data_IF_251736005713
#
_entry.id   IF_251736005713
#
_cell.length_a   1.000
_cell.length_b   1.000
_cell.length_c   1.000
_cell.angle_alpha   90.00
_cell.angle_beta   90.00
_cell.angle_gamma   90.00
#
_symmetry.space_group_name_H-M   'P 1'
#
loop_
_entity.id
_entity.type
_entity.pdbx_description
1 polymer ?
#
# COMPACT_ATOMS: atom_id res chain seq x y z
N UNK A 1 17.26 31.60 61.08
CA UNK A 1 17.54 32.50 59.68
C UNK A 1 17.07 31.69 58.34
N UNK A 2 16.09 32.23 57.46
CA UNK A 2 15.42 32.05 56.40
C UNK A 2 16.46 32.28 55.31
N UNK A 3 16.49 31.40 54.03
CA UNK A 3 17.05 32.09 52.68
C UNK A 3 16.19 31.00 51.99
N UNK A 4 15.05 31.55 51.47
CA UNK A 4 14.20 31.31 50.39
C UNK A 4 15.22 32.33 49.26
N UNK A 5 15.57 31.28 48.41
CA UNK A 5 15.62 31.49 46.84
C UNK A 5 15.05 31.40 45.71
N UNK A 6 13.75 32.65 45.59
CA UNK A 6 13.23 32.79 44.91
C UNK A 6 13.80 32.98 43.24
N UNK A 7 13.87 31.44 42.91
CA UNK A 7 14.46 32.00 41.52
C UNK A 7 13.15 32.57 40.72
N UNK A 8 12.75 33.78 40.74
CA UNK A 8 11.73 34.69 39.69
C UNK A 8 12.20 34.19 38.15
N UNK A 9 11.86 33.35 37.67
CA UNK A 9 12.20 33.43 36.16
C UNK A 9 11.70 34.77 35.06
N UNK A 10 12.12 35.38 34.98
CA UNK A 10 11.53 36.80 34.29
C UNK A 10 10.96 36.31 33.19
N UNK A 11 9.86 35.91 33.20
CA UNK A 11 8.95 35.55 31.74
C UNK A 11 8.64 36.87 30.87
N UNK A 12 9.08 36.56 29.72
CA UNK A 12 9.73 37.69 28.33
C UNK A 12 8.22 38.64 28.61
N UNK A 13 8.12 39.59 29.02
CA UNK A 13 7.03 40.76 28.35
C UNK A 13 6.91 41.03 27.24
N UNK A 14 6.21 40.77 26.30
CA UNK A 14 6.13 41.44 25.02
C UNK A 14 5.27 42.51 24.99
N UNK A 15 5.74 43.53 24.58
CA UNK A 15 4.79 44.66 23.68
C UNK A 15 4.38 44.23 22.76
N UNK A 16 3.16 44.92 23.31
CA UNK A 16 1.34 44.66 22.16
C UNK A 16 2.01 44.43 20.23
N UNK A 17 2.72 45.47 20.31
CA UNK A 17 3.66 45.24 18.65
C UNK A 17 4.26 44.15 18.14
N UNK A 18 5.13 43.31 19.16
CA UNK A 18 5.66 42.29 19.04
C UNK A 18 4.80 41.32 19.21
N UNK A 19 3.79 41.22 20.03
CA UNK A 19 2.91 40.43 19.77
C UNK A 19 2.20 40.21 18.12
N UNK A 20 1.66 41.22 17.89
CA UNK A 20 1.17 41.39 16.30
C UNK A 20 2.14 40.92 15.28
N UNK A 21 3.51 41.24 15.59
CA UNK A 21 3.97 40.90 14.39
C UNK A 21 4.30 39.45 14.96
N UNK A 22 4.51 38.61 15.52
CA UNK A 22 4.86 37.05 16.14
C UNK A 22 3.35 36.70 15.67
N UNK A 23 2.00 36.92 15.70
CA UNK A 23 0.65 36.91 15.09
C UNK A 23 1.00 36.14 13.16
N UNK A 24 1.08 37.72 12.69
CA UNK A 24 1.44 38.20 11.09
C UNK A 24 2.48 37.04 10.94
N UNK A 25 3.73 36.38 11.92
CA UNK A 25 4.65 35.66 11.53
C UNK A 25 4.00 33.91 11.17
N UNK A 26 3.64 34.13 12.18
CA UNK A 26 2.88 32.52 12.58
C UNK A 26 2.00 32.43 11.77
N UNK A 27 1.12 33.10 11.36
CA UNK A 27 -0.40 33.40 10.22
C UNK A 27 0.07 33.24 9.18
N UNK A 28 1.02 34.03 7.88
CA UNK A 28 1.96 33.67 7.17
C UNK A 28 2.69 32.04 7.17
N UNK A 29 3.75 32.09 7.99
CA UNK A 29 4.21 30.43 7.92
C UNK A 29 3.71 29.59 7.74
N UNK A 30 1.47 29.49 8.54
CA UNK A 30 0.73 28.46 8.49
C UNK A 30 -0.26 28.65 6.81
N UNK A 31 -0.02 29.25 6.63
CA UNK A 31 -0.32 29.50 4.98
C UNK A 31 0.29 29.40 3.75
N UNK A 32 1.59 29.61 3.96
CA UNK A 32 2.98 28.99 2.92
C UNK A 32 2.97 27.67 3.31
N UNK A 33 2.96 27.10 4.54
CA UNK A 33 2.97 25.51 4.69
C UNK A 33 1.39 24.59 4.04
N UNK A 34 0.43 25.39 4.42
CA UNK A 34 -0.96 24.91 3.68
C UNK A 34 -1.03 25.30 1.87
N UNK A 35 -0.47 26.32 1.39
CA UNK A 35 -0.18 26.80 0.20
C UNK A 35 0.93 25.58 -0.50
N UNK A 36 2.07 24.97 0.34
CA UNK A 36 2.53 24.03 -0.19
C UNK A 36 2.07 22.50 -0.40
N UNK A 37 1.73 22.43 1.29
CA UNK A 37 0.82 21.15 0.93
C UNK A 37 -0.13 20.80 -0.26
N UNK A 38 -1.14 22.43 -0.10
CA UNK A 38 -2.24 22.10 -0.98
C UNK A 38 -1.62 22.08 -2.21
N UNK A 39 -0.58 22.44 -2.86
CA UNK A 39 0.19 22.25 -4.25
C UNK A 39 1.12 21.03 -4.73
N UNK A 40 2.08 20.31 -3.31
CA UNK A 40 1.95 19.07 -3.56
C UNK A 40 1.18 17.55 -3.53
N UNK A 41 -0.18 18.33 -3.12
CA UNK A 41 -0.98 16.82 -2.64
C UNK A 41 -1.68 16.82 -4.39
N UNK A 42 -1.68 16.91 -5.51
CA UNK A 42 -2.33 16.86 -6.25
C UNK A 42 -0.89 16.17 -7.03
N UNK A 43 0.27 16.79 -6.89
CA UNK A 43 1.45 15.69 -7.62
C UNK A 43 1.70 14.73 -6.89
N UNK A 44 1.46 14.20 -5.57
CA UNK A 44 2.20 13.52 -4.77
C UNK A 44 3.60 13.50 -4.78
N UNK A 45 3.91 12.31 -3.82
CA UNK A 45 5.34 12.64 -3.46
C UNK A 45 5.77 11.30 -4.19
N UNK A 46 7.02 11.22 -5.31
CA UNK A 46 7.65 10.16 -5.79
C UNK A 46 7.82 9.04 -4.90
N UNK A 47 7.90 7.78 -6.05
CA UNK A 47 8.37 6.51 -4.50
C UNK A 47 9.61 6.66 -4.87
N UNK A 48 10.11 6.32 -3.07
CA UNK A 48 11.40 5.98 -3.22
C UNK A 48 12.46 5.01 -4.62
N UNK A 49 13.04 5.80 -4.59
CA UNK A 49 14.04 4.89 -5.93
C UNK A 49 14.46 3.21 -5.68
N UNK A 50 14.92 3.13 -4.27
CA UNK A 50 15.08 1.88 -3.92
C UNK A 50 13.88 0.92 -3.94
N UNK A 51 12.30 1.22 -3.85
CA UNK A 51 11.28 0.35 -4.22
C UNK A 51 11.06 0.16 -5.15
N UNK A 52 11.12 1.19 -6.32
CA UNK A 52 10.83 1.26 -7.69
C UNK A 52 12.06 0.55 -8.39
N UNK A 53 13.03 0.68 -7.67
CA UNK A 53 13.82 -0.65 -8.91
C UNK A 53 13.95 -2.20 -8.77
N UNK A 54 13.54 -2.27 -7.32
CA UNK A 54 13.01 -3.27 -7.24
C UNK A 54 12.20 -4.03 -7.30
N UNK A 55 11.13 -3.19 -7.67
CA UNK A 55 9.26 -3.34 -7.92
C UNK A 55 10.21 -3.85 -10.05
N UNK A 56 10.67 -2.78 -10.74
CA UNK A 56 10.76 -2.93 -11.99
C UNK A 56 12.00 -4.04 -12.31
N UNK A 57 12.85 -4.63 -11.53
CA UNK A 57 13.88 -5.98 -11.46
C UNK A 57 13.05 -6.50 -11.09
N UNK A 58 11.94 -7.17 -10.93
CA UNK A 58 11.18 -8.13 -10.09
C UNK A 58 10.31 -8.51 -11.27
N UNK A 59 9.23 -7.05 -11.94
CA UNK A 59 9.15 -7.14 -13.27
C UNK A 59 9.91 -7.74 -14.68
N UNK A 60 10.86 -7.26 -14.70
CA UNK A 60 11.79 -7.79 -15.85
C UNK A 60 12.29 -9.26 -15.82
N UNK A 61 12.43 -9.99 -14.29
CA UNK A 61 12.57 -11.41 -14.17
C UNK A 61 11.59 -12.21 -13.87
N UNK A 62 10.35 -11.63 -14.40
CA UNK A 62 8.98 -12.89 -14.11
C UNK A 62 8.87 -13.28 -12.86
N UNK A 63 9.65 -12.51 -11.69
CA UNK A 63 9.86 -13.53 -10.18
C UNK A 63 9.24 -12.67 -8.80
N UNK A 64 7.96 -11.92 -9.54
CA UNK A 64 7.41 -11.04 -8.27
C UNK A 64 6.40 -12.15 -7.45
N UNK A 65 5.84 -12.91 -8.34
CA UNK A 65 5.14 -14.03 -7.37
C UNK A 65 6.17 -14.64 -6.55
N UNK A 66 7.21 -14.93 -6.84
CA UNK A 66 8.25 -16.19 -6.15
C UNK A 66 8.99 -14.99 -4.80
N UNK A 67 8.84 -13.78 -5.21
CA UNK A 67 9.46 -12.24 -3.88
C UNK A 67 8.18 -12.64 -2.97
N UNK A 68 7.21 -12.48 -3.42
CA UNK A 68 5.78 -11.96 -2.54
C UNK A 68 5.92 -13.32 -1.64
N UNK A 69 5.65 -14.67 -2.44
CA UNK A 69 5.58 -15.84 -1.64
C UNK A 69 6.75 -15.69 -0.48
N UNK A 70 8.74 -15.54 -1.08
CA UNK A 70 9.35 -15.69 0.09
C UNK A 70 9.19 -14.09 1.14
N UNK A 71 8.76 -13.28 0.96
CA UNK A 71 8.46 -12.08 2.31
C UNK A 71 7.52 -12.76 2.87
N UNK A 72 6.13 -13.40 2.32
CA UNK A 72 4.95 -13.89 3.14
C UNK A 72 5.76 -14.90 4.33
N UNK A 73 6.31 -15.55 3.81
CA UNK A 73 7.31 -16.64 4.75
C UNK A 73 8.46 -16.24 5.97
N UNK A 74 8.77 -15.11 5.77
CA UNK A 74 9.97 -14.14 6.54
C UNK A 74 8.88 -13.45 7.64
N UNK A 75 7.42 -13.07 7.61
CA UNK A 75 6.57 -12.47 8.40
C UNK A 75 6.55 -13.29 9.43
N UNK A 76 6.67 -12.63 11.04
CA UNK A 76 6.32 -13.18 12.09
C UNK A 76 5.05 -13.84 12.02
N UNK A 77 4.95 -15.07 13.18
CA UNK A 77 3.27 -14.93 13.37
C UNK A 77 3.02 -14.45 14.84
N UNK A 78 1.88 -13.55 15.06
CA UNK A 78 1.51 -13.43 15.50
C UNK A 78 0.59 -14.77 16.37
N UNK A 79 -0.18 -14.25 17.54
CA UNK A 79 -1.40 -15.23 18.15
C UNK A 79 -2.33 -14.26 18.67
N UNK A 80 -3.27 -14.07 18.22
CA UNK A 80 -4.68 -13.37 18.46
C UNK A 80 -5.48 -14.14 18.01
N UNK A 81 -6.39 -14.92 18.64
CA UNK A 81 -7.29 -16.02 18.16
C UNK A 81 -8.37 -15.17 17.10
N UNK A 82 -8.89 -13.82 17.28
CA UNK A 82 -9.73 -13.65 16.52
C UNK A 82 -9.22 -12.60 15.32
N UNK A 83 -8.38 -11.85 15.61
CA UNK A 83 -7.47 -10.72 14.54
C UNK A 83 -6.68 -11.48 13.71
N UNK A 84 -5.96 -12.15 13.92
CA UNK A 84 -5.07 -13.00 13.17
C UNK A 84 -5.61 -14.40 12.44
N UNK A 85 -6.21 -15.06 12.69
CA UNK A 85 -6.58 -15.93 11.95
C UNK A 85 -7.33 -15.87 10.97
N UNK A 86 -7.18 -16.58 10.11
CA UNK A 86 -7.67 -16.47 8.64
C UNK A 86 -9.13 -17.37 8.35
N UNK A 87 -9.99 -16.44 8.07
CA UNK A 87 -11.53 -17.33 7.68
C UNK A 87 -11.07 -17.80 6.32
N UNK A 88 -12.17 -18.72 6.64
CA UNK A 88 -12.06 -19.73 5.01
C UNK A 88 -13.41 -20.18 5.19
N UNK A 89 -13.99 -20.22 3.70
CA UNK A 89 -15.14 -21.31 3.47
C UNK A 89 -15.18 -22.64 4.19
N UNK A 90 -16.50 -22.53 4.89
CA UNK A 90 -16.46 -24.13 5.27
C UNK A 90 -16.41 -24.98 3.88
N UNK A 91 -15.81 -25.97 3.86
CA UNK A 91 -16.06 -27.39 3.10
C UNK A 91 -17.15 -27.56 2.64
N UNK A 92 -17.81 -28.12 3.59
CA UNK A 92 -19.45 -27.97 3.44
C UNK A 92 -20.48 -27.33 2.39
N UNK A 93 -20.11 -26.60 2.34
CA UNK A 93 -20.88 -25.24 1.91
C UNK A 93 -20.05 -24.92 0.13
N UNK A 94 -19.10 -25.63 -0.15
CA UNK A 94 -18.43 -25.47 -0.99
C UNK A 94 -19.50 -25.64 -2.21
N UNK A 95 -20.35 -27.23 -2.53
CA UNK A 95 -21.01 -27.70 -3.29
C UNK A 95 -22.52 -26.94 -3.55
N UNK A 96 -23.28 -26.32 -2.26
CA UNK A 96 -24.12 -25.92 -2.13
C UNK A 96 -24.14 -24.31 -2.91
N UNK A 97 -23.12 -23.49 -2.70
CA UNK A 97 -22.41 -22.63 -3.57
C UNK A 97 -22.20 -22.74 -4.98
N UNK A 98 -21.76 -23.47 -5.29
CA UNK A 98 -21.38 -23.77 -6.42
C UNK A 98 -22.51 -24.35 -7.79
N UNK A 99 -23.63 -24.70 -6.66
CA UNK A 99 -24.74 -25.12 -7.13
C UNK A 99 -25.78 -23.96 -7.50
N UNK A 100 -25.62 -22.80 -6.38
CA UNK A 100 -26.05 -21.38 -6.82
C UNK A 100 -25.67 -20.51 -7.97
N UNK A 101 -24.47 -20.43 -7.27
CA UNK A 101 -23.62 -19.72 -8.52
C UNK A 101 -22.29 -19.71 -8.62
N UNK A 102 -21.56 -20.80 -9.33
CA UNK A 102 -20.11 -21.34 -9.41
C UNK A 102 -19.13 -19.63 -9.31
N UNK A 103 -19.86 -19.12 -10.11
CA UNK A 103 -18.33 -17.60 -9.89
C UNK A 103 -18.15 -16.65 -8.43
N UNK A 104 -19.26 -17.26 -7.41
CA UNK A 104 -19.57 -16.84 -6.14
C UNK A 104 -18.54 -17.52 -5.44
N UNK A 105 -18.05 -18.94 -5.73
CA UNK A 105 -16.58 -19.56 -5.17
C UNK A 105 -15.48 -19.02 -5.80
N UNK A 106 -15.31 -18.30 -6.96
CA UNK A 106 -14.17 -18.05 -7.06
C UNK A 106 -13.62 -16.44 -6.58
N UNK A 107 -14.79 -15.70 -6.66
CA UNK A 107 -15.13 -14.70 -5.99
C UNK A 107 -14.80 -14.43 -4.43
N UNK A 108 -15.53 -15.09 -3.73
CA UNK A 108 -15.22 -15.32 -2.17
C UNK A 108 -14.17 -15.96 -1.66
N UNK A 109 -13.28 -16.89 -2.42
CA UNK A 109 -12.05 -17.15 -2.81
C UNK A 109 -10.56 -16.23 -2.58
N UNK A 110 -11.08 -15.40 -3.83
CA UNK A 110 -10.21 -14.06 -4.27
C UNK A 110 -10.23 -13.53 -2.97
N UNK A 111 -11.62 -13.00 -2.74
CA UNK A 111 -11.37 -12.15 -0.93
C UNK A 111 -10.76 -12.51 -0.37
N UNK A 112 -11.19 -13.93 0.17
CA UNK A 112 -10.06 -14.58 1.57
C UNK A 112 -8.60 -14.15 1.51
N UNK A 113 -8.10 -14.79 -0.15
CA UNK A 113 -6.45 -14.58 -0.18
C UNK A 113 -6.79 -12.36 -0.61
N UNK A 114 -6.98 -11.63 -0.65
CA UNK A 114 -6.70 -10.44 -0.74
C UNK A 114 -6.65 -9.77 0.85
N UNK A 115 -7.92 -10.60 1.60
CA UNK A 115 -7.47 -10.77 3.09
C UNK A 115 -6.62 -11.18 3.95
N UNK A 116 -6.30 -12.11 3.61
CA UNK A 116 -4.49 -12.40 4.02
C UNK A 116 -3.17 -11.78 3.11
N UNK A 117 -3.39 -11.46 2.09
CA UNK A 117 -2.78 -10.41 1.93
C UNK A 117 -2.36 -8.98 2.87
N UNK A 118 -3.24 -8.45 3.24
CA UNK A 118 -4.16 -7.31 4.33
C UNK A 118 -3.19 -7.89 5.93
N UNK A 119 -3.82 -9.13 6.44
CA UNK A 119 -2.89 -9.48 7.20
C UNK A 119 -1.71 -9.65 7.00
N UNK A 120 -0.60 -9.98 6.23
CA UNK A 120 0.88 -10.29 6.18
C UNK A 120 1.35 -9.04 6.07
N UNK A 121 0.78 -7.75 5.06
CA UNK A 121 0.91 -6.42 5.84
C UNK A 121 0.64 -6.06 6.75
N UNK A 122 -0.11 -6.30 7.51
CA UNK A 122 -0.57 -5.72 9.27
C UNK A 122 0.62 -6.69 9.98
N UNK A 123 0.64 -8.03 10.16
CA UNK A 123 1.87 -7.90 10.69
C UNK A 123 3.21 -7.84 10.43
N UNK A 124 3.42 -7.90 9.12
CA UNK A 124 4.85 -7.05 8.78
C UNK A 124 5.13 -5.22 9.57
N UNK A 125 3.76 -4.58 9.31
CA UNK A 125 4.14 -3.72 10.07
C UNK A 125 4.11 -3.27 11.89
N UNK A 126 3.21 -4.26 12.55
CA UNK A 126 3.45 -4.78 13.62
C UNK A 126 4.31 -5.04 14.08
N UNK A 127 5.34 -5.73 13.61
CA UNK A 127 6.69 -6.16 13.95
C UNK A 127 7.65 -5.36 13.36
N UNK A 128 7.72 -4.43 13.04
CA UNK A 128 8.29 -3.15 12.48
C UNK A 128 7.78 -2.21 13.96
N UNK A 129 6.58 -1.64 13.91
CA UNK A 129 6.07 -1.43 15.25
C UNK A 129 7.09 -1.62 16.42
N UNK A 130 6.84 -3.09 16.87
CA UNK A 130 7.07 -3.25 18.37
C UNK A 130 8.91 -3.26 17.99
N UNK A 131 9.52 -3.26 17.51
CA UNK A 131 10.91 -2.81 16.96
C UNK A 131 11.30 -1.46 17.78
N UNK A 132 10.46 -0.41 16.27
CA UNK A 132 10.40 0.93 17.03
C UNK A 132 10.17 1.62 18.13
N UNK A 133 9.32 0.89 18.90
CA UNK A 133 8.37 1.34 19.98
C UNK A 133 9.52 1.04 21.30
N UNK A 134 10.43 -0.15 21.00
CA UNK A 134 11.31 -0.58 21.99
C UNK A 134 12.16 0.36 21.69
N UNK A 135 13.04 0.49 20.80
CA UNK A 135 14.05 1.61 20.93
C UNK A 135 13.50 3.13 21.42
N UNK A 136 12.25 3.39 21.54
CA UNK A 136 11.58 4.90 21.78
C UNK A 136 11.46 4.64 23.10
N UNK A 137 11.25 3.46 23.63
CA UNK A 137 10.85 3.42 25.31
C UNK A 137 11.92 3.20 26.15
N UNK A 138 13.51 2.87 25.46
CA UNK A 138 14.21 2.49 26.47
C UNK A 138 15.39 3.61 26.27
N UNK A 139 15.05 4.70 25.03
CA UNK A 139 16.43 6.05 24.84
C UNK A 139 17.20 5.25 23.61
N UNK A 140 17.23 5.89 22.64
CA UNK A 140 18.62 5.36 21.54
C UNK A 140 20.01 5.40 22.36
N UNK A 141 20.21 3.92 22.22
CA UNK A 141 22.16 3.99 22.41
C UNK A 141 22.81 3.87 21.56
N UNK A 142 23.80 4.08 22.17
CA UNK A 142 25.69 3.46 21.21
C UNK A 142 25.40 1.96 20.57
N UNK A 143 24.70 2.13 19.21
CA UNK A 143 24.95 0.53 18.74
C UNK A 143 23.67 0.18 18.21
N UNK A 144 22.44 1.09 18.39
CA UNK A 144 21.11 0.90 17.72
C UNK A 144 20.93 1.13 16.06
N UNK A 145 21.88 1.87 15.62
CA UNK A 145 22.20 1.89 14.20
C UNK A 145 21.91 1.36 13.43
N UNK A 146 22.46 -0.41 13.73
CA UNK A 146 22.16 -1.46 13.29
C UNK A 146 20.59 -1.95 13.07
N UNK A 147 20.23 -1.77 14.14
CA UNK A 147 18.57 -2.29 14.26
C UNK A 147 17.71 -0.68 13.43
N UNK A 148 18.10 0.10 13.34
CA UNK A 148 17.32 0.93 12.43
C UNK A 148 17.35 0.72 11.23
N UNK A 149 18.57 0.61 10.64
CA UNK A 149 19.05 0.00 9.50
C UNK A 149 18.12 -1.25 8.94
N UNK A 150 17.84 -2.03 9.83
CA UNK A 150 17.44 -3.45 9.20
C UNK A 150 16.19 -3.15 9.40
N UNK A 151 15.23 -2.65 10.17
CA UNK A 151 14.16 -1.87 10.29
C UNK A 151 13.38 -1.40 8.96
N UNK A 152 14.63 0.01 8.22
CA UNK A 152 14.02 0.87 7.44
C UNK A 152 14.35 -0.36 6.02
N UNK A 153 15.23 -1.30 5.98
CA UNK A 153 15.44 -2.64 4.96
C UNK A 153 13.91 -3.05 5.39
N UNK A 154 13.32 -3.45 6.42
CA UNK A 154 11.91 -4.51 6.42
C UNK A 154 11.14 -3.55 6.00
N UNK A 155 10.70 -1.81 6.20
CA UNK A 155 9.78 -0.92 5.85
C UNK A 155 10.01 -0.94 3.73
N UNK A 156 11.17 -1.14 3.66
CA UNK A 156 11.51 -1.19 1.71
C UNK A 156 10.57 -2.08 1.38
N UNK A 157 11.28 -3.54 2.30
CA UNK A 157 10.45 -5.19 1.64
C UNK A 157 9.41 -4.90 1.69
N UNK A 158 8.24 -4.46 2.63
CA UNK A 158 6.92 -4.40 3.40
C UNK A 158 6.45 -3.55 1.93
N UNK A 159 6.96 -2.57 1.69
CA UNK A 159 6.66 -1.62 0.42
C UNK A 159 6.12 -2.34 -0.41
N UNK A 160 7.31 -3.32 -0.89
CA UNK A 160 7.76 -3.61 -2.32
C UNK A 160 6.79 -4.73 -2.38
N UNK A 161 6.77 -5.45 -1.41
CA UNK A 161 5.79 -6.76 -0.73
C UNK A 161 4.09 -6.13 -1.26
N UNK A 162 3.64 -4.72 -0.63
CA UNK A 162 2.44 -4.52 -1.08
C UNK A 162 2.30 -3.60 -2.46
N UNK A 163 2.85 -3.29 -3.13
CA UNK A 163 3.01 -3.11 -4.53
C UNK A 163 2.55 -3.80 -5.53
N UNK A 164 3.99 -4.67 -5.02
CA UNK A 164 3.83 -5.81 -5.81
C UNK A 164 3.02 -7.05 -5.83
N UNK A 165 2.08 -6.82 -4.63
CA UNK A 165 0.95 -7.90 -3.99
C UNK A 165 -0.59 -7.34 -4.84
N UNK A 166 -0.49 -5.72 -5.58
CA UNK A 166 -1.84 -4.94 -6.05
C UNK A 166 -1.33 -5.55 -7.96
N UNK A 167 -0.11 -5.40 -7.75
CA UNK A 167 0.12 -5.80 -9.36
C UNK A 167 -0.27 -7.35 -9.70
N UNK A 168 -0.24 -8.17 -8.78
CA UNK A 168 -0.68 -9.67 -9.23
C UNK A 168 -1.88 -9.37 -9.03
N UNK A 169 -2.97 -8.82 -8.03
CA UNK A 169 -4.01 -8.43 -8.37
C UNK A 169 -5.10 -7.68 -8.76
N UNK A 170 -4.19 -6.88 -9.55
CA UNK A 170 -4.74 -6.62 -10.77
C UNK A 170 -4.55 -7.47 -12.26
N UNK A 171 -3.42 -8.15 -12.22
CA UNK A 171 -3.57 -9.26 -13.28
C UNK A 171 -4.90 -10.10 -13.34
N UNK A 172 -5.05 -10.72 -11.77
CA UNK A 172 -6.16 -11.68 -11.54
C UNK A 172 -7.55 -11.24 -11.72
N UNK A 173 -7.53 -9.62 -11.59
CA UNK A 173 -8.86 -9.09 -12.33
C UNK A 173 -8.55 -8.93 -13.70
N UNK A 174 -7.85 -8.45 -14.39
CA UNK A 174 -7.89 -8.37 -15.79
C UNK A 174 -8.05 -9.89 -16.45
N UNK A 175 -7.36 -11.09 -15.90
CA UNK A 175 -8.12 -12.83 -16.73
C UNK A 175 -9.37 -12.37 -16.31
N UNK A 176 -10.15 -12.08 -14.85
CA UNK A 176 -11.41 -12.88 -14.31
C UNK A 176 -12.24 -11.75 -15.64
N UNK A 177 -12.05 -10.46 -15.80
CA UNK A 177 -13.03 -9.76 -16.86
C UNK A 177 -12.45 -10.32 -18.16
N UNK A 178 -11.15 -10.85 -18.83
CA UNK A 178 -11.22 -11.57 -20.17
C UNK A 178 -12.30 -12.53 -20.02
N UNK A 179 -12.04 -13.59 -18.83
CA UNK A 179 -12.99 -14.72 -18.94
C UNK A 179 -14.51 -14.30 -18.99
N UNK A 180 -15.00 -13.49 -18.44
CA UNK A 180 -16.52 -13.00 -18.57
C UNK A 180 -17.02 -12.61 -19.32
N UNK A 181 -15.97 -11.66 -20.21
CA UNK A 181 -16.55 -11.45 -21.75
C UNK A 181 -16.12 -12.19 -22.94
N UNK A 182 -16.07 -13.55 -22.41
CA UNK A 182 -15.84 -14.52 -23.35
C UNK A 182 -14.64 -14.06 -24.37
N UNK A 183 -13.67 -13.53 -24.41
CA UNK A 183 -12.49 -12.78 -25.44
C UNK A 183 -12.20 -13.59 -26.18
N UNK A 184 -12.57 -13.03 -27.89
CA UNK A 184 -12.44 -13.91 -29.08
C UNK A 184 -11.34 -14.56 -28.95
N UNK A 185 -10.68 -15.55 -29.53
CA UNK A 185 -9.37 -16.12 -29.41
C UNK A 185 -8.50 -15.40 -30.30
N UNK A 186 -9.12 -14.49 -31.65
CA UNK A 186 -8.56 -13.67 -32.28
C UNK A 186 -8.21 -12.45 -31.59
N UNK A 187 -8.22 -12.01 -30.66
CA UNK A 187 -8.09 -10.75 -29.40
C UNK A 187 -7.09 -10.83 -28.53
N UNK A 188 -6.78 -12.33 -28.21
CA UNK A 188 -5.83 -12.48 -27.59
C UNK A 188 -4.12 -11.93 -27.29
N UNK A 189 -3.89 -11.75 -28.86
CA UNK A 189 -2.76 -11.29 -28.92
C UNK A 189 -2.86 -9.51 -28.70
N UNK A 190 -4.02 -8.73 -27.84
CA UNK A 190 -4.29 -7.59 -27.69
C UNK A 190 -4.07 -7.03 -26.14
N UNK A 191 -3.97 -8.50 -25.32
CA UNK A 191 -3.76 -8.50 -24.44
C UNK A 191 -3.32 -6.98 -23.76
N UNK A 192 -3.23 -6.56 -22.73
CA UNK A 192 -2.74 -5.15 -22.47
C UNK A 192 -1.73 -4.76 -22.19
N UNK A 193 -0.35 -4.99 -22.64
CA UNK A 193 0.79 -4.42 -22.32
C UNK A 193 1.11 -3.19 -21.38
N UNK A 194 0.79 -3.14 -20.37
CA UNK A 194 1.07 -2.05 -19.56
C UNK A 194 0.65 -0.42 -20.20
N UNK A 195 -0.03 0.23 -20.19
CA UNK A 195 -0.63 1.61 -20.30
C UNK A 195 -0.02 2.61 -19.33
N UNK A 196 0.78 3.63 -20.08
CA UNK A 196 0.78 4.95 -18.53
C UNK A 196 0.40 6.04 -18.51
N UNK A 197 -0.87 6.11 -18.62
CA UNK A 197 -1.83 7.15 -18.95
C UNK A 197 -2.06 7.43 -16.84
N UNK A 198 -2.61 8.50 -17.06
CA UNK A 198 -2.90 9.21 -15.29
C UNK A 198 -4.09 8.29 -15.16
N UNK A 199 -5.11 8.28 -15.67
CA UNK A 199 -6.19 6.71 -15.68
C UNK A 199 -5.90 5.53 -16.25
N UNK A 200 -5.07 4.69 -15.79
CA UNK A 200 -4.51 3.35 -15.93
C UNK A 200 -5.93 2.44 -16.24
N UNK A 201 -6.80 2.47 -17.52
CA UNK A 201 -7.37 1.03 -17.58
C UNK A 201 -6.86 -0.10 -17.64
N UNK A 202 -8.11 -1.16 -17.33
CA UNK A 202 -7.30 -3.20 -17.24
C UNK A 202 -6.68 -2.76 -18.79
N UNK A 203 -7.80 -2.43 -20.06
CA UNK A 203 -8.13 -2.25 -21.25
C UNK A 203 -7.97 -0.88 -21.76
N UNK A 204 -7.09 -0.47 -22.72
CA UNK A 204 -7.02 0.65 -23.39
C UNK A 204 -8.13 0.84 -24.43
N UNK A 205 -8.01 2.27 -25.05
CA UNK A 205 -8.89 2.44 -26.16
C UNK A 205 -8.68 1.62 -27.59
N UNK A 206 -7.46 1.05 -27.71
CA UNK A 206 -7.40 0.24 -29.04
C UNK A 206 -7.79 -0.88 -28.78
N UNK A 207 -7.51 -1.20 -27.44
CA UNK A 207 -8.03 -2.79 -27.42
C UNK A 207 -9.70 -3.08 -27.50
N UNK A 208 -10.13 -2.11 -26.80
CA UNK A 208 -11.87 -1.84 -27.15
C UNK A 208 -12.27 -1.48 -28.65
N UNK A 209 -11.87 -0.33 -29.10
CA UNK A 209 -12.33 -0.70 -30.55
C UNK A 209 -12.10 -2.12 -31.47
N UNK A 210 -11.00 -2.42 -31.27
CA UNK A 210 -11.26 -3.77 -32.25
C UNK A 210 -11.76 -4.73 -31.51
N UNK A 211 -12.11 -4.79 -30.20
CA UNK A 211 -13.06 -5.76 -29.38
C UNK A 211 -14.40 -5.45 -29.93
N UNK A 212 -14.97 -4.18 -29.91
CA UNK A 212 -16.23 -4.19 -30.77
C UNK A 212 -16.30 -4.53 -32.31
N UNK A 213 -15.33 -3.73 -33.18
CA UNK A 213 -15.21 -4.47 -34.08
C UNK A 213 -15.31 -5.62 -34.50
N UNK A 214 -14.18 -6.59 -34.14
CA UNK A 214 -14.83 -8.18 -34.16
C UNK A 214 -16.64 -8.25 -33.35
N UNK A 215 -16.73 -7.77 -32.52
CA UNK A 215 -18.31 -8.35 -31.72
C UNK A 215 -19.08 -8.19 -32.76
N UNK A 216 -19.42 -6.99 -33.31
CA UNK A 216 -20.54 -6.74 -34.16
C UNK A 216 -20.32 -6.81 -35.32
N UNK A 217 -19.15 -8.32 -35.61
CA UNK A 217 -18.95 -8.63 -37.57
C UNK A 217 -19.81 -10.11 -37.04
N UNK A 218 -19.84 -10.85 -35.79
CA UNK A 218 -20.11 -11.46 -35.34
C UNK A 218 -21.84 -11.77 -35.41
N UNK A 219 -22.46 -11.30 -35.06
CA UNK A 219 -23.83 -10.54 -34.86
C UNK A 219 -24.75 -10.34 -36.38
N UNK A 220 -24.00 -10.20 -37.06
CA UNK A 220 -24.75 -10.64 -38.76
C UNK A 220 -24.85 -12.05 -39.50
#
# INVERSE_FOLDING_TARGET
MSDQNDTNAEQPTFTQSQVEQIIELVTRRVRETQVQEAEERPRGIPLPSAIFEELDHYAAADNLQKAIQKFKKEVPKYNNEEWVTAETTNPNFINDLKQHKVDSVKLTNTIHRLTDTTRVQAKAVTYIYEKLNFLCSRGLQPGDEEIIKREVESLRKLAVYGFGSAKLQEADARDITLKAIKLPSTLKHLEPQQSNGEKKYAFDDDFLEQYYDESFVVEQ
#
